data_IF_246937440309
#
_entry.id   IF_246937440309
#
_cell.length_a   1.000
_cell.length_b   1.000
_cell.length_c   1.000
_cell.angle_alpha   90.00
_cell.angle_beta   90.00
_cell.angle_gamma   90.00
#
_symmetry.space_group_name_H-M   'P 1'
#
loop_
_entity.id
_entity.type
_entity.pdbx_description
1 polymer ?
#
# COMPACT_ATOMS: atom_id res chain seq x y z
N UNK A 1 3.10 12.89 -27.53
CA UNK A 1 2.78 12.86 -25.92
C UNK A 1 2.89 11.52 -25.51
N UNK A 2 4.07 11.17 -24.70
CA UNK A 2 4.18 10.15 -24.44
C UNK A 2 3.56 9.85 -23.31
N UNK A 3 2.68 8.47 -23.16
CA UNK A 3 1.52 7.66 -22.17
C UNK A 3 2.69 8.00 -20.69
N UNK A 4 2.16 9.09 -19.86
CA UNK A 4 2.46 9.25 -18.27
C UNK A 4 2.00 7.88 -17.66
N UNK A 5 3.46 7.12 -17.39
CA UNK A 5 3.07 5.84 -17.03
C UNK A 5 2.88 6.14 -15.07
N UNK A 6 2.05 6.28 -15.07
CA UNK A 6 1.70 6.88 -13.35
C UNK A 6 2.38 5.86 -12.32
N UNK A 7 3.43 5.79 -12.06
CA UNK A 7 3.47 4.92 -10.99
C UNK A 7 2.78 4.99 -9.25
N UNK A 8 1.97 3.26 -9.39
CA UNK A 8 1.07 2.89 -8.19
C UNK A 8 1.64 2.51 -6.92
N UNK A 9 1.66 3.26 -6.10
CA UNK A 9 2.34 3.22 -4.79
C UNK A 9 0.89 1.82 -3.75
N UNK A 10 1.21 1.12 -3.36
CA UNK A 10 -0.12 0.47 -2.48
C UNK A 10 0.40 1.08 -0.97
N UNK A 11 -0.56 1.38 0.00
CA UNK A 11 -0.23 1.83 1.08
C UNK A 11 -0.66 0.40 2.44
N UNK A 12 0.27 -0.38 2.80
CA UNK A 12 -0.58 -0.89 3.60
C UNK A 12 0.07 -0.38 5.28
N UNK A 13 -1.20 -0.72 6.01
CA UNK A 13 -1.31 -0.17 7.17
C UNK A 13 -2.75 -1.05 8.24
N UNK A 14 -2.35 -0.85 9.34
CA UNK A 14 -3.68 -1.23 10.49
C UNK A 14 -4.65 -0.35 10.37
N UNK A 15 -5.82 -0.80 10.06
CA UNK A 15 -7.56 -0.23 10.28
C UNK A 15 -7.23 0.92 11.26
N UNK A 16 -6.10 0.75 12.76
CA UNK A 16 -6.63 1.51 13.46
C UNK A 16 -5.27 2.23 13.49
N UNK A 17 -4.78 2.45 12.21
CA UNK A 17 -3.70 3.39 12.31
C UNK A 17 -3.62 4.27 11.48
N UNK A 18 -4.89 5.12 11.28
CA UNK A 18 -5.84 5.85 10.56
C UNK A 18 -4.94 7.07 10.64
N UNK A 19 -4.61 7.78 12.23
CA UNK A 19 -3.59 8.76 11.99
C UNK A 19 -2.25 8.89 11.38
N UNK A 20 -1.64 7.74 11.26
CA UNK A 20 -0.47 7.13 10.71
C UNK A 20 -0.21 8.00 8.88
N UNK A 21 -1.88 7.03 8.74
CA UNK A 21 -2.34 7.04 7.04
C UNK A 21 -2.78 8.60 6.57
N UNK A 22 -3.08 9.38 7.31
CA UNK A 22 -3.14 10.78 7.31
C UNK A 22 -2.07 11.87 7.18
N UNK A 23 -1.41 11.31 8.41
CA UNK A 23 0.06 12.35 7.88
C UNK A 23 0.76 11.92 7.38
N UNK A 24 1.47 10.37 6.49
CA UNK A 24 1.63 10.09 5.43
C UNK A 24 1.36 10.40 4.06
N UNK A 25 0.06 10.37 3.99
CA UNK A 25 -0.77 11.13 2.52
C UNK A 25 -0.70 12.30 2.52
N UNK A 26 -0.34 13.12 3.52
CA UNK A 26 0.02 14.90 3.88
C UNK A 26 1.24 14.99 3.60
N UNK A 27 2.13 14.18 3.78
CA UNK A 27 3.96 14.55 3.53
C UNK A 27 3.48 14.38 1.93
N UNK A 28 3.10 13.13 1.59
CA UNK A 28 3.32 12.44 0.06
C UNK A 28 2.47 13.38 -0.83
N UNK A 29 2.02 14.25 -0.53
CA UNK A 29 0.91 15.01 -1.38
C UNK A 29 1.64 15.52 -1.86
N UNK A 30 2.89 16.17 -2.10
CA UNK A 30 3.66 16.78 -2.92
C UNK A 30 4.44 15.89 -4.01
N UNK A 31 4.66 14.63 -3.49
CA UNK A 31 5.74 13.40 -4.43
C UNK A 31 4.26 13.09 -5.21
N UNK A 32 3.20 12.74 -5.17
CA UNK A 32 1.74 12.33 -5.91
C UNK A 32 2.07 13.27 -7.12
N UNK A 33 2.16 14.77 -6.97
CA UNK A 33 1.78 15.71 -8.15
C UNK A 33 3.55 15.78 -8.85
N UNK A 34 4.71 15.93 -7.89
CA UNK A 34 5.55 16.16 -8.97
C UNK A 34 6.38 14.94 -9.46
N UNK A 35 6.06 13.76 -8.92
CA UNK A 35 7.00 12.83 -9.10
C UNK A 35 6.21 11.69 -9.91
N UNK A 36 4.63 12.08 -10.23
CA UNK A 36 3.79 11.32 -11.11
C UNK A 36 3.48 10.08 -10.97
N UNK A 37 3.14 10.00 -8.74
CA UNK A 37 2.79 8.64 -8.38
C UNK A 37 1.23 8.71 -7.85
N UNK A 38 0.42 7.40 -7.81
CA UNK A 38 -0.69 7.82 -7.16
C UNK A 38 -0.67 6.37 -6.18
N UNK A 39 -0.93 7.23 -5.17
CA UNK A 39 -0.97 6.79 -3.88
C UNK A 39 -2.35 5.58 -4.11
N UNK A 40 -2.42 4.12 -3.31
CA UNK A 40 -3.49 3.59 -3.01
C UNK A 40 -3.62 2.96 -1.90
N UNK A 41 -4.80 2.93 -1.37
CA UNK A 41 -4.92 1.85 -0.24
C UNK A 41 -6.79 1.77 -0.06
N UNK A 42 -6.42 0.82 1.14
CA UNK A 42 -8.00 0.04 0.99
C UNK A 42 -9.62 0.58 1.34
N UNK A 43 -8.95 2.21 1.79
CA UNK A 43 -9.95 2.59 2.40
C UNK A 43 -10.82 3.13 0.64
N UNK A 44 -10.19 3.16 0.00
CA UNK A 44 -10.59 3.24 -1.35
C UNK A 44 -11.72 2.22 -2.02
N UNK A 45 -12.06 1.06 -1.24
CA UNK A 45 -12.78 -0.09 -1.41
C UNK A 45 -14.13 0.34 -1.12
N UNK A 46 -15.53 0.19 -1.90
CA UNK A 46 -16.83 0.17 -1.26
C UNK A 46 -17.42 -0.53 -0.72
N UNK A 47 -17.97 -0.62 0.70
CA UNK A 47 -18.42 -1.87 1.52
C UNK A 47 -19.12 -2.78 0.59
N UNK A 48 -19.41 -3.47 0.98
CA UNK A 48 -19.87 -4.78 0.05
C UNK A 48 -19.74 -5.31 -1.29
N UNK A 49 -18.46 -4.60 -1.27
CA UNK A 49 -17.54 -5.22 -2.62
C UNK A 49 -16.49 -6.84 -2.33
N UNK A 50 -15.86 -7.61 -3.23
CA UNK A 50 -15.46 -8.78 -2.70
C UNK A 50 -13.45 -7.84 -2.39
N UNK A 51 -13.12 -6.88 -1.37
CA UNK A 51 -12.35 -6.46 -1.00
C UNK A 51 -11.03 -6.94 -1.42
N UNK A 52 -11.00 -8.47 -1.04
CA UNK A 52 -10.03 -9.22 -0.81
C UNK A 52 -9.66 -9.16 -2.64
N UNK A 53 -10.08 -9.74 -3.64
CA UNK A 53 -9.85 -9.44 -4.78
C UNK A 53 -9.76 -8.48 -5.15
N UNK A 54 -10.51 -7.50 -4.61
CA UNK A 54 -9.86 -6.00 -5.55
C UNK A 54 -8.30 -5.11 -4.74
N UNK A 55 -7.82 -5.46 -3.36
CA UNK A 55 -6.18 -5.65 -2.54
C UNK A 55 -5.53 -6.93 -3.73
N UNK A 56 -5.94 -7.76 -3.99
CA UNK A 56 -4.92 -8.84 -4.81
C UNK A 56 -4.61 -7.69 -6.19
N UNK A 57 -5.80 -7.53 -6.60
CA UNK A 57 -5.54 -7.09 -7.93
C UNK A 57 -4.89 -5.53 -8.03
N UNK A 58 -5.13 -4.82 -6.91
CA UNK A 58 -4.35 -3.80 -7.03
C UNK A 58 -2.76 -3.76 -6.32
N UNK A 59 -2.58 -5.01 -5.66
CA UNK A 59 -1.64 -5.34 -5.14
C UNK A 59 -0.57 -5.78 -6.64
N UNK A 60 -1.15 -6.86 -7.27
CA UNK A 60 -0.74 -7.36 -8.31
C UNK A 60 -0.35 -6.36 -9.63
N UNK A 61 -1.12 -5.26 -9.57
CA UNK A 61 -0.43 -3.47 -10.27
C UNK A 61 0.04 -2.84 -9.87
N UNK A 62 0.67 -2.72 -8.72
CA UNK A 62 1.44 -2.15 -8.16
C UNK A 62 2.93 -1.90 -8.51
N UNK A 63 3.72 -0.81 -8.63
CA UNK A 63 4.95 -0.76 -8.64
C UNK A 63 5.55 -1.17 -7.32
N UNK A 64 5.55 -0.44 -6.26
CA UNK A 64 5.88 -0.32 -5.04
C UNK A 64 4.70 -0.52 -3.75
N UNK A 65 5.32 -0.92 -2.46
CA UNK A 65 4.18 -1.24 -1.53
C UNK A 65 5.41 -0.26 -0.39
N UNK A 66 4.33 0.60 0.29
CA UNK A 66 4.72 1.67 1.56
C UNK A 66 4.08 0.50 3.00
N UNK A 67 4.72 0.11 3.65
CA UNK A 67 4.17 -0.88 4.59
C UNK A 67 4.62 -0.23 6.29
N UNK A 68 3.05 0.51 6.92
CA UNK A 68 3.03 1.25 7.81
C UNK A 68 2.73 0.53 8.91
N UNK A 69 4.44 -0.10 9.62
CA UNK A 69 5.07 -0.64 10.28
C UNK A 69 4.87 -0.20 12.22
N UNK A 70 3.82 -0.49 12.57
CA UNK A 70 3.42 -0.36 14.30
C UNK A 70 2.75 -1.61 14.73
N UNK A 71 2.30 -1.45 16.38
CA UNK A 71 2.46 -2.78 16.96
C UNK A 71 0.89 -3.54 16.56
N UNK A 72 0.36 -2.35 16.30
CA UNK A 72 -1.39 -2.68 15.74
C UNK A 72 -1.27 -3.31 14.08
N UNK A 73 0.11 -3.00 13.35
CA UNK A 73 -0.03 -3.72 12.34
C UNK A 73 0.75 -5.12 12.03
N UNK A 74 1.43 -5.26 13.23
CA UNK A 74 1.77 -6.42 13.00
C UNK A 74 1.33 -7.70 14.39
N UNK A 75 0.43 -6.67 14.81
CA UNK A 75 -0.54 -7.88 15.38
C UNK A 75 -1.48 -7.87 14.75
N UNK A 76 -1.75 -7.22 13.35
CA UNK A 76 -2.91 -7.84 12.74
C UNK A 76 -3.28 -8.78 11.90
N UNK A 77 -3.76 -9.77 11.95
CA UNK A 77 -4.51 -11.08 12.05
C UNK A 77 -4.52 -10.77 10.39
N UNK A 78 -5.13 -9.98 9.83
CA UNK A 78 -5.83 -9.80 8.67
C UNK A 78 -4.90 -9.18 7.79
N UNK A 79 -3.94 -8.56 8.09
CA UNK A 79 -2.64 -7.93 7.40
C UNK A 79 -1.74 -9.03 7.42
N UNK A 80 -1.46 -9.97 7.98
CA UNK A 80 -0.22 -11.37 8.21
C UNK A 80 -0.89 -12.46 7.38
N UNK A 81 -2.27 -12.80 7.32
CA UNK A 81 -3.20 -14.08 6.65
C UNK A 81 -3.52 -13.54 5.16
N UNK A 82 -3.50 -12.09 4.90
CA UNK A 82 -4.08 -11.72 3.16
C UNK A 82 -3.56 -10.81 2.93
N UNK A 83 -2.90 -9.79 3.49
CA UNK A 83 -1.94 -8.90 2.66
C UNK A 83 -0.40 -9.20 2.39
N UNK A 84 0.41 -9.53 3.57
CA UNK A 84 1.49 -9.49 3.23
C UNK A 84 1.91 -10.45 2.57
N UNK A 85 1.72 -12.01 2.22
CA UNK A 85 1.87 -13.04 1.48
C UNK A 85 2.00 -12.89 -0.10
N UNK A 86 0.40 -12.06 -0.16
CA UNK A 86 0.61 -12.13 -1.87
C UNK A 86 1.72 -10.55 -1.93
N UNK A 87 1.87 -9.55 -0.80
CA UNK A 87 3.06 -8.52 -1.15
C UNK A 87 4.10 -8.99 -1.53
N UNK A 88 4.69 -9.95 -0.13
CA UNK A 88 5.95 -10.49 -0.39
C UNK A 88 6.25 -11.77 -1.83
N UNK A 89 4.97 -12.41 -2.64
CA UNK A 89 5.36 -12.91 -3.19
C UNK A 89 5.46 -12.01 -4.85
N UNK A 90 4.48 -11.24 -4.58
CA UNK A 90 4.72 -9.61 -5.78
C UNK A 90 6.40 -9.28 -5.79
N UNK A 91 6.89 -8.91 -4.55
CA UNK A 91 8.00 -8.27 -4.75
C UNK A 91 9.26 -9.58 -4.86
N UNK A 92 8.80 -10.77 -4.71
CA UNK A 92 10.26 -11.65 -5.50
C UNK A 92 9.99 -12.14 -6.45
N UNK A 93 9.54 -11.49 -7.25
CA UNK A 93 9.00 -11.61 -8.48
C UNK A 93 10.36 -10.88 -9.42
N UNK A 94 10.90 -11.51 -10.30
CA UNK A 94 12.00 -10.68 -11.50
C UNK A 94 11.67 -9.56 -11.72
N UNK A 95 10.34 -9.33 -12.01
CA UNK A 95 9.99 -7.52 -12.15
C UNK A 95 9.01 -7.24 -10.96
N UNK A 96 9.73 -7.73 -9.44
CA UNK A 96 8.78 -7.38 -8.82
C UNK A 96 8.06 -6.14 -8.33
N UNK A 97 7.70 -5.73 -7.62
CA UNK A 97 7.31 -4.53 -6.64
C UNK A 97 8.13 -4.35 -5.57
N UNK A 98 8.47 -3.20 -5.16
CA UNK A 98 9.45 -2.55 -4.60
C UNK A 98 8.69 -2.14 -3.23
N UNK A 99 9.42 -2.91 -1.66
CA UNK A 99 8.85 -3.21 -0.95
C UNK A 99 9.41 -1.77 0.56
N UNK A 100 9.10 -0.88 0.70
CA UNK A 100 9.42 0.20 1.39
C UNK A 100 8.81 -0.02 3.17
N UNK A 101 9.43 -0.82 3.69
CA UNK A 101 8.79 -1.08 5.25
C UNK A 101 9.51 0.30 6.29
N UNK A 102 8.30 0.90 6.83
CA UNK A 102 8.61 2.02 7.47
C UNK A 102 8.12 2.18 9.08
N UNK A 103 9.21 2.28 10.05
CA UNK A 103 8.77 1.85 11.26
C UNK A 103 8.34 2.98 11.51
N UNK A 104 7.34 3.22 12.22
CA UNK A 104 6.74 4.42 12.88
C UNK A 104 6.40 4.14 14.31
N UNK A 105 6.50 3.35 15.25
CA UNK A 105 6.58 3.18 16.54
C UNK A 105 7.73 1.98 17.21
N UNK A 106 8.18 2.38 18.60
CA UNK A 106 9.32 1.48 18.85
C UNK A 106 8.92 -0.40 18.78
#
# INVERSE_FOLDING_TARGET
MGNKVNKRVFISYSHKDLDWLAKIQTFLKRIEVNCDVILWNDDKIQAGTNWRAEIKKEIQSCDAALLLITEEFIASDFINKNELPPLLERASEKRGMLIFPLVLEP
#
